data_IF_911084527020
#
_entry.id   IF_911084527020
#
_cell.length_a   1.000
_cell.length_b   1.000
_cell.length_c   1.000
_cell.angle_alpha   90.00
_cell.angle_beta   90.00
_cell.angle_gamma   90.00
#
_symmetry.space_group_name_H-M   'P 1'
#
loop_
_entity.id
_entity.type
_entity.pdbx_description
1 polymer ?
#
# COMPACT_ATOMS: atom_id res chain seq x y z
N UNK A 1 -29.59 2.81 24.77
CA UNK A 1 -29.03 1.45 25.10
C UNK A 1 -28.64 0.79 23.75
N UNK A 2 -29.51 0.54 22.54
CA UNK A 2 -29.84 -0.05 21.22
C UNK A 2 -28.25 0.85 20.39
N UNK A 3 -28.39 2.03 20.45
CA UNK A 3 -27.27 2.94 19.70
C UNK A 3 -26.01 2.53 20.40
N UNK A 4 -25.24 2.46 21.46
CA UNK A 4 -24.63 2.07 21.93
C UNK A 4 -24.09 0.80 21.89
N UNK A 5 -24.88 -0.26 21.44
CA UNK A 5 -24.22 -1.54 21.34
C UNK A 5 -23.95 -1.58 19.67
N UNK A 6 -24.52 -1.09 19.12
CA UNK A 6 -24.19 -1.02 17.70
C UNK A 6 -23.12 -0.25 17.03
N UNK A 7 -22.60 0.80 18.11
CA UNK A 7 -21.20 1.52 17.95
C UNK A 7 -20.19 0.27 18.62
N UNK A 8 -20.47 -0.10 19.42
CA UNK A 8 -19.44 -1.03 20.16
C UNK A 8 -19.10 -2.45 18.86
N UNK A 9 -20.42 -2.62 18.89
CA UNK A 9 -19.93 -4.06 17.41
C UNK A 9 -18.69 -3.26 16.16
N UNK A 10 -19.45 -2.05 16.12
CA UNK A 10 -18.96 -1.54 14.79
C UNK A 10 -17.54 -1.27 15.11
N UNK A 11 -17.07 -0.71 16.09
CA UNK A 11 -15.97 -0.90 16.26
C UNK A 11 -14.63 -2.05 16.60
N UNK A 12 -15.44 -3.11 17.18
CA UNK A 12 -14.63 -4.21 17.39
C UNK A 12 -14.59 -4.97 15.75
N UNK A 13 -15.70 -5.10 14.73
CA UNK A 13 -15.18 -5.21 13.24
C UNK A 13 -14.48 -4.57 12.96
N UNK A 14 -14.09 -3.11 13.09
CA UNK A 14 -13.17 -2.37 12.46
C UNK A 14 -11.64 -2.89 12.73
N UNK A 15 -11.40 -3.12 14.03
CA UNK A 15 -10.09 -3.33 14.52
C UNK A 15 -9.79 -4.67 13.81
N UNK A 16 -10.38 -5.55 13.97
CA UNK A 16 -10.82 -7.26 13.09
C UNK A 16 -10.09 -6.79 11.75
N UNK A 17 -10.85 -5.74 10.92
CA UNK A 17 -10.49 -5.60 9.87
C UNK A 17 -8.98 -4.76 9.40
N UNK A 18 -8.54 -3.95 10.72
CA UNK A 18 -7.34 -3.42 10.31
C UNK A 18 -6.26 -4.38 10.35
N UNK A 19 -6.52 -5.42 11.59
CA UNK A 19 -5.25 -6.61 11.95
C UNK A 19 -5.58 -7.51 10.48
N UNK A 20 -6.48 -7.64 9.94
CA UNK A 20 -6.42 -8.66 8.72
C UNK A 20 -5.85 -7.77 7.16
N UNK A 21 -5.77 -6.09 7.32
CA UNK A 21 -5.21 -5.94 5.98
C UNK A 21 -4.13 -5.93 6.53
N UNK A 22 -3.29 -5.48 7.61
CA UNK A 22 -2.03 -5.22 8.73
C UNK A 22 -1.45 -6.60 7.74
N UNK A 23 -1.76 -7.85 8.20
CA UNK A 23 -1.57 -8.71 7.60
C UNK A 23 -1.08 -9.62 6.09
N UNK A 24 -1.94 -8.95 5.64
CA UNK A 24 -1.74 -8.89 3.98
C UNK A 24 -0.77 -7.92 3.38
N UNK A 25 -0.67 -6.85 4.07
CA UNK A 25 0.19 -5.68 3.51
C UNK A 25 1.66 -6.13 3.49
N UNK A 26 1.52 -6.88 5.15
CA UNK A 26 3.61 -7.49 5.65
C UNK A 26 3.46 -8.43 4.63
N UNK A 27 2.69 -9.44 3.54
CA UNK A 27 3.28 -10.31 2.73
C UNK A 27 3.65 -9.52 1.50
N UNK A 28 3.69 -8.14 1.20
CA UNK A 28 4.41 -7.88 0.01
C UNK A 28 4.76 -6.20 0.60
N UNK A 29 5.24 -6.04 1.40
CA UNK A 29 5.81 -4.54 2.01
C UNK A 29 7.01 -4.52 1.67
N UNK A 30 7.55 -5.88 1.93
CA UNK A 30 8.77 -5.63 1.27
C UNK A 30 9.62 -5.29 0.28
N UNK A 31 8.82 -6.13 -1.06
CA UNK A 31 9.06 -5.80 -2.74
C UNK A 31 8.52 -4.44 -3.30
N UNK A 32 7.90 -3.82 -2.35
CA UNK A 32 7.34 -2.46 -2.59
C UNK A 32 7.84 -1.82 -1.47
N UNK A 33 8.28 -1.92 -1.00
CA UNK A 33 9.87 -0.60 -0.02
C UNK A 33 11.04 -0.75 -0.71
N UNK A 34 11.49 -2.09 -1.34
CA UNK A 34 12.69 -1.95 -2.57
C UNK A 34 12.51 -0.91 -3.69
N UNK A 35 11.12 -1.17 -3.96
CA UNK A 35 10.84 0.10 -4.98
C UNK A 35 10.50 1.23 -4.97
N UNK A 36 10.36 1.46 -3.80
CA UNK A 36 10.46 3.09 -2.90
C UNK A 36 11.75 3.45 -2.59
N UNK A 37 12.40 2.56 -2.34
CA UNK A 37 14.00 2.48 -1.89
C UNK A 37 14.53 2.81 -3.53
N UNK A 38 14.84 2.21 -4.57
CA UNK A 38 15.60 2.69 -5.83
C UNK A 38 14.68 3.81 -6.11
N UNK A 39 13.78 4.23 -5.90
CA UNK A 39 13.16 5.35 -6.70
C UNK A 39 13.65 6.87 -5.81
N UNK A 40 13.78 6.53 -4.40
CA UNK A 40 14.85 7.43 -3.90
C UNK A 40 16.20 7.44 -4.05
N UNK A 41 16.89 6.57 -4.41
CA UNK A 41 18.29 6.40 -4.49
C UNK A 41 17.97 6.79 -6.24
N UNK A 42 17.98 6.86 -6.79
CA UNK A 42 17.70 7.23 -8.43
C UNK A 42 17.40 8.59 -8.48
N UNK A 43 16.50 9.34 -7.32
CA UNK A 43 16.21 10.78 -7.06
C UNK A 43 17.27 11.21 -6.39
N UNK A 44 18.12 11.09 -5.75
CA UNK A 44 19.17 11.07 -4.53
C UNK A 44 20.16 11.52 -5.72
N UNK A 45 20.70 9.96 -6.60
CA UNK A 45 21.84 10.27 -7.49
C UNK A 45 21.53 11.40 -8.85
N UNK A 46 20.52 11.59 -9.36
CA UNK A 46 19.84 13.09 -10.38
C UNK A 46 20.27 14.21 -9.54
N UNK A 47 19.60 14.28 -8.41
CA UNK A 47 20.18 15.33 -7.86
C UNK A 47 19.32 16.61 -8.67
N UNK A 48 20.38 18.21 -8.58
CA UNK A 48 19.81 19.06 -9.17
C UNK A 48 18.88 18.70 -11.03
N UNK A 49 18.97 17.64 -10.97
CA UNK A 49 18.90 17.00 -12.73
C UNK A 49 16.95 15.83 -12.05
N UNK A 50 17.09 16.20 -11.07
CA UNK A 50 15.94 15.13 -10.97
C UNK A 50 14.74 15.50 -11.51
N UNK A 51 14.02 16.82 -11.63
CA UNK A 51 13.21 17.13 -12.77
C UNK A 51 12.89 16.33 -13.67
N UNK A 52 13.85 15.98 -14.44
CA UNK A 52 13.83 15.55 -15.74
C UNK A 52 13.39 13.91 -15.73
N UNK A 53 13.31 13.06 -14.33
CA UNK A 53 13.02 11.65 -14.37
C UNK A 53 12.08 11.75 -13.30
N UNK A 54 11.30 13.07 -12.99
CA UNK A 54 9.75 12.65 -12.39
C UNK A 54 9.00 11.69 -12.62
N UNK A 55 8.37 11.97 -13.87
CA UNK A 55 7.54 11.40 -14.37
C UNK A 55 7.59 9.98 -14.24
N UNK A 56 8.95 9.51 -15.06
CA UNK A 56 9.64 7.92 -14.86
C UNK A 56 9.33 7.23 -14.06
N UNK A 57 10.10 8.19 -12.46
CA UNK A 57 9.71 7.42 -11.24
C UNK A 57 8.20 7.37 -10.92
N UNK A 58 7.54 8.46 -10.81
CA UNK A 58 6.26 7.69 -10.88
C UNK A 58 5.35 6.64 -11.58
N UNK A 59 5.78 6.31 -13.21
CA UNK A 59 4.93 5.89 -13.29
C UNK A 59 5.55 4.35 -13.41
N UNK A 60 7.32 4.17 -13.15
CA UNK A 60 8.22 3.14 -12.86
C UNK A 60 7.35 2.70 -11.32
N UNK A 61 6.80 3.23 -10.52
CA UNK A 61 6.18 2.87 -8.94
C UNK A 61 4.56 2.52 -9.25
N UNK A 62 4.14 2.75 -10.13
CA UNK A 62 2.72 2.71 -10.49
C UNK A 62 2.68 0.98 -10.99
N UNK A 63 3.31 1.33 -11.87
CA UNK A 63 3.32 -0.23 -13.00
C UNK A 63 4.21 -1.27 -11.81
N UNK A 64 5.00 -0.95 -10.80
CA UNK A 64 5.82 -2.23 -10.12
C UNK A 64 4.91 -2.34 -9.29
N UNK A 65 3.88 -1.56 -8.56
CA UNK A 65 3.10 -1.82 -7.45
C UNK A 65 2.08 -2.33 -7.75
N UNK A 66 1.50 -2.37 -9.25
CA UNK A 66 0.28 -2.71 -9.82
C UNK A 66 0.74 -4.36 -10.03
N UNK A 67 2.24 -4.83 -10.75
CA UNK A 67 2.67 -6.20 -10.75
C UNK A 67 2.85 -6.91 -9.56
N UNK A 68 3.48 -6.38 -8.07
CA UNK A 68 3.43 -6.35 -6.53
C UNK A 68 2.23 -7.20 -6.53
N UNK A 69 0.97 -6.01 -6.89
CA UNK A 69 -0.30 -6.78 -5.96
C UNK A 69 -1.22 -7.31 -7.05
N UNK A 70 -0.63 -7.72 -8.44
CA UNK A 70 -1.29 -8.44 -8.97
C UNK A 70 -0.60 -10.44 -8.60
N UNK A 71 1.02 -10.28 -8.53
CA UNK A 71 1.59 -11.15 -8.11
C UNK A 71 0.79 -11.65 -6.59
N UNK A 72 0.67 -10.93 -5.57
CA UNK A 72 -0.06 -10.84 -4.08
C UNK A 72 -1.26 -11.49 -4.29
N UNK A 73 -1.95 -10.82 -5.03
CA UNK A 73 -3.49 -11.55 -5.23
C UNK A 73 -3.27 -12.51 -5.72
N UNK A 74 -2.83 -13.05 -6.85
CA UNK A 74 -2.41 -14.68 -6.70
C UNK A 74 -1.81 -15.31 -5.87
N UNK A 75 -0.90 -15.45 -5.38
CA UNK A 75 -0.22 -16.12 -4.24
C UNK A 75 -0.99 -16.32 -3.21
N UNK A 76 -1.76 -15.09 -2.63
CA UNK A 76 -2.90 -15.28 -1.52
C UNK A 76 -4.29 -15.57 -1.83
N UNK A 77 -4.20 -16.40 -2.95
CA UNK A 77 -5.70 -16.51 -2.94
C UNK A 77 -6.67 -17.59 -2.01
N UNK A 78 -5.72 -18.22 -1.22
CA UNK A 78 -6.36 -19.24 -0.19
C UNK A 78 -6.67 -18.37 0.62
N UNK A 79 -5.90 -17.07 1.29
CA UNK A 79 -6.14 -16.05 2.20
C UNK A 79 -6.95 -15.19 1.98
N UNK A 80 -7.56 -14.72 0.69
CA UNK A 80 -8.19 -13.65 -0.16
C UNK A 80 -9.94 -14.91 -0.02
N UNK A 81 -9.81 -15.77 -0.13
CA UNK A 81 -11.76 -16.23 0.09
C UNK A 81 -11.58 -16.55 1.76
N UNK A 82 -10.67 -16.70 2.48
CA UNK A 82 -10.78 -16.81 4.36
C UNK A 82 -11.27 -15.00 3.93
N UNK A 83 -10.60 -13.67 3.87
CA UNK A 83 -11.23 -12.35 4.06
C UNK A 83 -12.52 -12.37 3.38
N UNK A 84 -12.68 -12.97 2.31
CA UNK A 84 -14.40 -13.26 1.57
C UNK A 84 -15.25 -13.65 2.37
N UNK A 85 -14.96 -14.69 2.97
CA UNK A 85 -16.18 -15.07 4.06
C UNK A 85 -16.25 -14.62 5.10
N UNK A 86 -15.61 -13.47 5.76
CA UNK A 86 -15.34 -12.47 6.88
C UNK A 86 -15.64 -11.56 6.98
N UNK A 87 -16.59 -11.28 5.02
CA UNK A 87 -17.53 -10.17 4.37
C UNK A 87 -16.07 -8.72 4.41
N UNK A 88 -14.94 -9.49 3.64
CA UNK A 88 -14.25 -8.49 3.63
C UNK A 88 -13.74 -8.49 2.05
N UNK A 89 -13.90 -7.88 1.22
CA UNK A 89 -14.09 -7.74 -0.52
C UNK A 89 -12.18 -8.08 -0.58
N UNK A 90 -11.66 -8.66 -1.71
CA UNK A 90 -10.68 -8.33 -2.14
C UNK A 90 -10.73 -7.23 -2.76
N UNK A 91 -10.61 -6.96 -3.34
CA UNK A 91 -11.26 -4.91 -3.87
C UNK A 91 -10.50 -4.25 -2.58
N UNK A 92 -11.29 -3.91 -1.82
CA UNK A 92 -11.53 -3.12 -0.38
C UNK A 92 -10.05 -3.17 0.08
N UNK A 93 -9.77 -4.64 0.15
CA UNK A 93 -8.18 -5.08 0.24
C UNK A 93 -6.84 -4.33 -0.01
N UNK A 94 -6.98 -4.52 -1.33
CA UNK A 94 -6.31 -4.07 -2.33
C UNK A 94 -6.02 -2.83 -2.46
N UNK A 95 -7.78 -2.07 -2.72
CA UNK A 95 -7.36 -0.89 -2.47
C UNK A 95 -6.70 0.08 -1.42
N UNK A 96 -7.23 -0.11 -0.27
CA UNK A 96 -6.34 0.53 0.86
C UNK A 96 -5.28 0.37 1.17
N UNK A 97 -4.60 -0.72 1.11
CA UNK A 97 -2.86 -1.13 1.36
C UNK A 97 -2.20 -0.42 -0.05
N UNK A 98 -3.24 -0.26 -1.39
CA UNK A 98 -2.26 0.57 -2.17
C UNK A 98 -2.55 2.06 -1.83
N UNK A 99 -3.62 2.85 -1.68
CA UNK A 99 -3.54 4.10 -1.47
C UNK A 99 -2.67 4.49 -0.21
N UNK A 100 -2.70 3.38 0.55
CA UNK A 100 -1.84 4.02 2.36
C UNK A 100 -0.29 3.64 1.72
N UNK A 101 0.08 2.61 0.80
CA UNK A 101 1.19 2.45 -0.29
C UNK A 101 2.35 3.82 -1.16
N UNK A 102 1.24 4.10 -1.59
CA UNK A 102 1.08 5.24 -2.60
C UNK A 102 1.37 6.33 -1.61
N UNK A 103 0.44 6.72 -0.76
CA UNK A 103 0.56 8.04 -0.03
C UNK A 103 1.99 8.13 0.85
N UNK A 104 2.50 6.75 1.17
CA UNK A 104 4.07 6.69 2.06
C UNK A 104 5.03 7.20 1.14
N UNK A 105 4.80 6.68 0.00
CA UNK A 105 5.55 6.56 -1.31
C UNK A 105 5.60 8.35 -1.52
N UNK A 106 4.99 8.77 -2.06
CA UNK A 106 4.59 10.66 -2.08
C UNK A 106 4.92 11.58 -1.40
N UNK A 107 4.99 11.07 0.06
CA UNK A 107 5.28 11.70 1.81
C UNK A 107 6.76 11.95 1.12
N UNK A 108 7.58 10.53 1.07
CA UNK A 108 9.07 10.21 1.16
C UNK A 108 9.42 10.85 0.18
N UNK A 109 9.18 10.59 -1.48
CA UNK A 109 9.36 11.53 -2.66
C UNK A 109 9.72 12.72 -2.45
N UNK A 110 8.51 13.72 -1.67
CA UNK A 110 8.66 14.87 -2.06
C UNK A 110 9.67 15.66 -0.74
N UNK A 111 9.88 14.68 0.46
CA UNK A 111 10.60 15.05 1.44
C UNK A 111 12.19 14.97 0.47
N UNK A 112 12.62 13.81 0.31
CA UNK A 112 13.82 13.70 -0.46
C UNK A 112 14.04 15.27 -1.62
N UNK A 113 13.11 15.24 -2.28
CA UNK A 113 13.12 15.77 -3.60
C UNK A 113 13.17 17.68 -3.30
N UNK A 114 13.03 17.75 -1.64
CA UNK A 114 13.04 19.29 -1.35
C UNK A 114 14.37 19.26 -0.50
N UNK A 115 14.73 18.33 -0.71
CA UNK A 115 15.86 18.07 0.42
C UNK A 115 17.38 18.15 -0.42
N UNK A 116 17.35 18.19 -2.02
CA UNK A 116 18.21 18.10 -3.44
C UNK A 116 18.29 19.55 -3.78
#
# INVERSE_FOLDING_TARGET
>A
MAITIHQLILRFTFMRTLKLIGRFHLGFFLPDFLVTLSCLGLLGFYGTKAHEILSILVWYKVISMTFILYAALQYKKKELYYYQNLGVSKLTLAVFTTIANFMLFMVLFITVYHSL
#
